data_IF_802122386376
#
_entry.id   IF_802122386376
#
_cell.length_a   1.000
_cell.length_b   1.000
_cell.length_c   1.000
_cell.angle_alpha   90.00
_cell.angle_beta   90.00
_cell.angle_gamma   90.00
#
_symmetry.space_group_name_H-M   'P 1'
#
loop_
_entity.id
_entity.type
_entity.pdbx_description
1 polymer ?
#
# COMPACT_ATOMS: atom_id res chain seq x y z
N UNK A 1 13.80 4.71 20.08
CA UNK A 1 13.08 3.59 19.76
C UNK A 1 13.85 3.02 18.82
N UNK A 2 13.68 1.62 18.55
CA UNK A 2 14.50 0.80 17.30
C UNK A 2 13.76 0.65 16.36
N UNK A 3 13.52 0.65 15.36
CA UNK A 3 12.45 0.47 14.72
C UNK A 3 11.99 -1.20 14.02
N UNK A 4 10.79 -1.44 13.96
CA UNK A 4 10.47 -2.82 13.88
C UNK A 4 11.15 -3.81 13.11
N UNK A 5 11.59 -3.32 11.73
CA UNK A 5 12.03 -3.49 10.51
C UNK A 5 12.69 -2.42 10.29
N UNK A 6 14.04 -3.04 9.80
CA UNK A 6 15.02 -2.48 8.87
C UNK A 6 15.87 -3.02 8.07
N UNK A 7 15.91 -2.50 6.47
CA UNK A 7 16.60 -3.22 5.62
C UNK A 7 17.91 -1.74 5.03
N UNK A 8 18.92 -2.64 4.78
CA UNK A 8 20.27 -1.52 4.36
C UNK A 8 21.20 -2.69 3.15
N UNK A 9 20.93 -1.52 2.10
CA UNK A 9 21.26 -2.20 0.25
C UNK A 9 21.05 -3.73 0.35
N UNK A 10 19.76 -3.94 0.94
CA UNK A 10 19.69 -5.09 0.45
C UNK A 10 19.05 -5.58 -1.39
N UNK A 11 19.80 -6.43 -1.76
CA UNK A 11 19.80 -7.01 -2.98
C UNK A 11 19.20 -8.55 -3.15
N UNK A 12 19.15 -8.70 -4.22
CA UNK A 12 18.53 -10.09 -4.68
C UNK A 12 17.98 -10.03 -6.47
N UNK A 13 19.01 -11.16 -6.94
CA UNK A 13 19.44 -11.08 -8.59
C UNK A 13 19.21 -12.66 -8.73
N UNK A 14 17.67 -13.09 -9.56
CA UNK A 14 17.73 -14.31 -10.02
C UNK A 14 18.22 -15.07 -11.45
N UNK A 15 19.69 -15.08 -11.52
CA UNK A 15 19.90 -15.19 -12.93
C UNK A 15 20.82 -13.82 -13.55
N UNK A 16 20.52 -13.56 -14.36
CA UNK A 16 20.49 -11.85 -15.03
C UNK A 16 19.30 -11.73 -14.54
N UNK A 17 18.19 -11.98 -14.04
CA UNK A 17 17.37 -10.64 -13.56
C UNK A 17 17.38 -9.85 -12.18
N UNK A 18 17.76 -8.76 -12.10
CA UNK A 18 17.81 -8.16 -10.48
C UNK A 18 16.78 -8.12 -9.95
N UNK A 19 15.49 -8.51 -9.00
CA UNK A 19 14.79 -8.68 -8.76
C UNK A 19 14.24 -7.60 -7.60
N UNK A 20 15.56 -7.17 -6.62
CA UNK A 20 15.48 -6.09 -5.78
C UNK A 20 17.22 -5.68 -6.00
N UNK A 21 17.41 -4.21 -6.26
CA UNK A 21 18.45 -3.54 -6.06
C UNK A 21 18.61 -2.50 -5.45
N UNK A 22 19.97 -2.64 -4.09
CA UNK A 22 19.92 -1.62 -3.21
C UNK A 22 18.99 -0.91 -2.50
N UNK A 23 18.13 -1.81 -1.96
CA UNK A 23 16.80 -1.37 -1.18
C UNK A 23 17.16 -1.21 0.07
N UNK A 24 16.82 -0.03 0.90
CA UNK A 24 16.76 0.29 2.07
C UNK A 24 15.53 0.80 2.31
N UNK A 25 15.53 0.86 3.39
CA UNK A 25 13.94 1.67 4.31
C UNK A 25 13.94 0.87 6.06
N UNK A 26 13.02 1.67 6.12
CA UNK A 26 12.76 1.46 7.92
C UNK A 26 11.14 1.25 8.18
N UNK A 27 10.59 0.48 9.42
CA UNK A 27 9.33 1.13 9.64
C UNK A 27 9.03 0.94 11.12
N UNK A 28 8.56 1.98 12.03
CA UNK A 28 8.75 2.41 13.22
C UNK A 28 7.61 1.44 13.58
N UNK A 29 7.68 1.43 14.72
CA UNK A 29 6.66 0.12 15.94
C UNK A 29 5.31 0.97 15.71
N UNK A 30 4.70 -0.32 15.38
CA UNK A 30 2.71 0.26 15.73
C UNK A 30 2.12 1.55 14.40
N UNK A 31 2.93 1.53 13.44
CA UNK A 31 3.01 2.10 12.09
C UNK A 31 2.59 1.09 10.89
N UNK A 32 1.76 1.74 9.60
CA UNK A 32 1.51 1.05 9.10
C UNK A 32 2.30 1.48 7.97
N UNK A 33 3.43 0.53 7.12
CA UNK A 33 3.99 1.02 5.86
C UNK A 33 3.25 0.55 4.74
N UNK A 34 3.32 1.18 3.61
CA UNK A 34 2.52 0.48 2.54
C UNK A 34 3.85 0.90 1.66
N UNK A 35 4.24 -0.47 1.14
CA UNK A 35 4.97 -0.97 0.24
C UNK A 35 4.36 -1.15 -1.10
N UNK A 36 4.96 -0.33 -1.87
CA UNK A 36 4.07 0.33 -3.39
C UNK A 36 4.89 0.43 -4.76
N UNK A 37 4.26 -0.09 -5.71
CA UNK A 37 4.94 -0.09 -7.07
C UNK A 37 4.05 -1.52 -7.68
N UNK A 38 4.81 -1.61 -8.89
CA UNK A 38 3.74 -2.04 -10.21
C UNK A 38 3.90 -3.88 -10.01
N UNK A 39 3.35 -4.39 -10.65
CA UNK A 39 3.70 -5.68 -10.66
C UNK A 39 5.67 -5.95 -11.52
N UNK A 40 5.75 -7.05 -10.46
CA UNK A 40 7.32 -7.37 -11.01
C UNK A 40 7.93 -6.52 -10.24
N UNK A 41 7.66 -5.18 -9.49
CA UNK A 41 8.70 -4.13 -8.88
C UNK A 41 9.57 -4.61 -7.71
N UNK A 42 9.31 -6.11 -7.59
CA UNK A 42 10.34 -6.71 -6.33
C UNK A 42 9.31 -6.62 -4.83
N UNK A 43 8.42 -6.74 -4.72
CA UNK A 43 7.51 -6.20 -3.21
C UNK A 43 7.46 -7.84 -2.97
N UNK A 44 7.22 -8.68 -3.48
CA UNK A 44 6.76 -10.03 -2.44
C UNK A 44 8.29 -10.56 -2.39
N UNK A 45 9.32 -10.64 -3.56
CA UNK A 45 10.13 -10.67 -3.14
C UNK A 45 11.09 -10.23 -1.91
N UNK A 46 10.70 -9.26 -2.08
CA UNK A 46 11.26 -8.78 -0.59
C UNK A 46 10.40 -9.03 0.88
N UNK A 47 9.00 -9.20 1.01
CA UNK A 47 8.38 -9.83 1.40
C UNK A 47 9.08 -10.95 2.07
N UNK A 48 9.28 -11.81 1.06
CA UNK A 48 9.52 -13.18 1.18
C UNK A 48 11.79 -13.03 1.68
N UNK A 49 11.88 -12.19 1.70
CA UNK A 49 13.42 -11.78 2.04
C UNK A 49 13.15 -11.66 3.73
N UNK A 50 12.85 -10.51 3.76
CA UNK A 50 11.89 -10.46 5.32
C UNK A 50 11.56 -11.57 6.00
N UNK A 51 11.08 -12.78 5.98
CA UNK A 51 10.25 -13.63 6.41
C UNK A 51 11.43 -14.94 6.32
N UNK A 52 12.62 -14.22 6.04
CA UNK A 52 13.85 -15.92 5.51
C UNK A 52 13.36 -16.99 4.92
N UNK A 53 12.60 -16.61 3.77
CA UNK A 53 11.74 -17.97 2.49
C UNK A 53 12.85 -17.77 2.17
N UNK A 54 13.40 -16.11 1.15
CA UNK A 54 14.43 -15.94 0.10
C UNK A 54 15.64 -15.71 1.26
N UNK A 55 17.15 -16.03 1.06
CA UNK A 55 18.39 -15.31 1.51
C UNK A 55 19.03 -14.13 0.82
N UNK A 56 19.00 -12.64 0.89
CA UNK A 56 19.13 -12.11 0.29
C UNK A 56 20.71 -11.97 -0.39
N UNK A 57 21.10 -11.68 -1.87
CA UNK A 57 22.81 -11.50 -1.85
C UNK A 57 23.11 -11.02 -1.14
N UNK A 58 22.82 -9.45 -0.96
CA UNK A 58 23.68 -8.75 -0.38
C UNK A 58 22.98 -7.59 1.04
N UNK A 59 23.45 -7.05 1.73
CA UNK A 59 22.86 -5.87 2.60
C UNK A 59 22.09 -6.98 4.08
N UNK A 60 21.77 -6.53 4.68
CA UNK A 60 20.92 -6.64 6.04
C UNK A 60 19.43 -6.16 6.31
N UNK A 61 19.05 -7.26 7.24
CA UNK A 61 17.62 -7.32 7.19
C UNK A 61 17.43 -7.52 8.52
N UNK A 62 17.08 -6.51 9.42
CA UNK A 62 16.84 -6.41 10.77
C UNK A 62 15.39 -6.37 11.37
N UNK A 63 15.08 -7.82 11.84
CA UNK A 63 13.43 -7.65 12.51
C UNK A 63 13.27 -7.40 13.90
N UNK A 64 12.62 -6.47 14.47
CA UNK A 64 12.27 -6.66 16.10
C UNK A 64 13.52 -6.55 16.30
N UNK A 65 14.42 -6.10 16.21
CA UNK A 65 16.46 -6.02 16.80
C UNK A 65 16.39 -7.69 16.47
N UNK A 66 16.65 -8.80 15.81
CA UNK A 66 16.56 -9.31 15.52
C UNK A 66 17.20 -10.21 14.31
N UNK A 67 17.97 -10.55 14.03
CA UNK A 67 18.56 -11.08 12.22
C UNK A 67 18.71 -12.51 12.25
N UNK A 68 18.43 -13.47 12.98
CA UNK A 68 17.92 -14.72 12.61
C UNK A 68 16.45 -14.78 12.72
N UNK A 69 15.99 -15.25 11.09
CA UNK A 69 14.50 -15.10 10.62
C UNK A 69 14.16 -16.51 11.80
N UNK A 70 15.10 -17.71 11.98
CA UNK A 70 13.99 -18.81 12.67
C UNK A 70 13.53 -17.80 14.01
N UNK A 71 14.36 -17.05 14.74
CA UNK A 71 13.30 -16.89 15.77
C UNK A 71 12.17 -15.26 15.87
N UNK A 72 12.04 -15.16 14.72
CA UNK A 72 10.85 -14.52 14.35
C UNK A 72 9.44 -15.18 14.39
N UNK A 73 9.74 -16.13 14.05
CA UNK A 73 8.86 -17.06 13.38
C UNK A 73 7.26 -16.79 14.21
N UNK A 74 7.36 -16.64 15.57
CA UNK A 74 5.79 -16.47 16.61
C UNK A 74 5.95 -15.37 16.42
N UNK A 75 6.74 -13.91 16.05
CA UNK A 75 6.64 -12.66 16.63
C UNK A 75 5.72 -12.00 14.99
N UNK A 76 6.03 -12.53 13.95
CA UNK A 76 5.23 -12.30 12.50
C UNK A 76 4.46 -12.94 12.11
N UNK A 77 3.25 -12.07 11.58
CA UNK A 77 2.01 -12.68 10.91
C UNK A 77 2.50 -12.26 9.75
N UNK A 78 2.29 -13.29 8.91
CA UNK A 78 1.81 -13.00 7.10
C UNK A 78 0.60 -13.79 6.84
N UNK A 79 0.28 -13.01 5.72
CA UNK A 79 -0.57 -13.56 4.79
C UNK A 79 -0.20 -12.89 3.72
N UNK A 80 -0.10 -14.48 2.95
CA UNK A 80 0.69 -14.36 1.22
C UNK A 80 -0.77 -13.57 -0.13
N UNK A 81 -0.04 -13.41 -0.96
CA UNK A 81 -1.20 -13.35 -1.92
C UNK A 81 -2.36 -14.28 -2.55
N UNK A 82 -1.84 -15.62 -2.63
CA UNK A 82 -2.39 -16.89 -2.88
C UNK A 82 -3.16 -17.33 -1.55
N UNK A 83 -3.91 -18.20 -1.65
CA UNK A 83 -4.70 -19.16 -0.96
C UNK A 83 -4.47 -19.64 0.03
N UNK A 84 -3.38 -19.85 0.86
CA UNK A 84 -3.16 -20.50 1.65
C UNK A 84 -3.99 -21.56 2.27
N UNK A 85 -5.26 -21.63 2.68
CA UNK A 85 -5.70 -22.10 3.34
C UNK A 85 -6.40 -23.84 3.30
N UNK A 86 -6.53 -24.61 3.92
CA UNK A 86 -6.88 -25.78 3.82
C UNK A 86 -8.46 -25.82 3.24
N UNK A 87 -8.98 -26.30 2.01
CA UNK A 87 -9.98 -25.95 2.01
C UNK A 87 -11.16 -27.04 2.13
N UNK A 88 -10.65 -28.01 3.31
CA UNK A 88 -11.46 -29.19 3.96
C UNK A 88 -11.35 -28.56 5.02
N UNK A 89 -10.87 -27.81 6.36
CA UNK A 89 -11.10 -27.32 7.36
C UNK A 89 -12.01 -26.56 7.50
N UNK A 90 -12.25 -26.36 8.62
CA UNK A 90 -13.57 -24.78 9.20
C UNK A 90 -12.79 -23.79 9.57
N UNK A 91 -13.19 -23.36 9.00
CA UNK A 91 -12.38 -21.71 10.02
C UNK A 91 -12.01 -21.89 11.05
N UNK A 92 -12.68 -21.85 12.08
CA UNK A 92 -12.30 -22.51 13.31
C UNK A 92 -11.17 -23.13 13.51
N UNK A 93 -11.37 -24.15 13.16
CA UNK A 93 -10.26 -25.66 13.36
C UNK A 93 -8.64 -24.51 12.44
N UNK A 94 -9.18 -23.75 11.17
CA UNK A 94 -7.89 -23.43 10.41
C UNK A 94 -7.29 -22.41 11.53
N UNK A 95 -7.98 -21.82 11.80
CA UNK A 95 -7.21 -20.24 12.79
C UNK A 95 -6.29 -20.84 13.95
N UNK A 96 -7.24 -21.72 14.62
CA UNK A 96 -6.40 -22.28 15.55
C UNK A 96 -5.27 -23.50 15.39
N UNK A 97 -5.34 -24.17 14.17
CA UNK A 97 -3.96 -24.56 14.01
C UNK A 97 -2.88 -23.81 13.31
N UNK A 98 -3.19 -22.67 12.82
CA UNK A 98 -1.98 -21.80 12.41
C UNK A 98 -1.49 -21.01 13.98
N UNK A 99 -2.43 -20.50 14.79
CA UNK A 99 -2.24 -20.07 15.96
C UNK A 99 -1.12 -21.14 16.77
N UNK A 100 -1.81 -22.66 17.01
CA UNK A 100 -0.62 -23.18 17.46
C UNK A 100 0.53 -23.50 16.87
N UNK A 101 0.41 -23.67 15.58
CA UNK A 101 1.66 -23.23 14.90
C UNK A 101 2.88 -22.71 15.17
N UNK A 102 2.05 -21.34 15.94
CA UNK A 102 2.75 -20.09 16.02
C UNK A 102 3.27 -20.47 17.84
N UNK A 103 3.11 -21.40 18.24
CA UNK A 103 3.23 -21.38 20.11
C UNK A 103 1.96 -21.01 20.63
N UNK A 104 0.83 -20.84 20.66
CA UNK A 104 -0.29 -20.78 21.25
C UNK A 104 -0.80 -22.26 21.42
N UNK A 105 -0.97 -22.12 22.57
CA UNK A 105 -1.56 -23.40 23.57
C UNK A 105 -2.65 -23.86 23.04
N UNK A 106 -3.10 -25.09 22.21
CA UNK A 106 -4.81 -26.02 21.76
C UNK A 106 -5.85 -25.39 22.38
N UNK A 107 -6.10 -25.15 23.63
CA UNK A 107 -7.06 -24.69 24.26
C UNK A 107 -6.97 -23.03 23.65
N UNK A 108 -6.52 -22.25 24.14
CA UNK A 108 -6.16 -20.64 23.92
C UNK A 108 -6.25 -20.77 22.30
N UNK A 109 -5.61 -21.35 21.32
CA UNK A 109 -5.89 -20.87 20.23
C UNK A 109 -7.42 -21.19 19.40
N UNK A 110 -7.66 -21.96 20.21
CA UNK A 110 -9.69 -22.70 20.02
C UNK A 110 -10.42 -21.48 20.27
N UNK A 111 -10.24 -20.92 21.53
CA UNK A 111 -10.67 -19.66 22.33
C UNK A 111 -10.77 -18.80 21.77
N UNK A 112 -9.59 -18.15 21.01
CA UNK A 112 -9.17 -17.03 20.23
C UNK A 112 -9.67 -17.20 18.73
N UNK A 113 -9.66 -18.16 18.19
CA UNK A 113 -10.17 -18.16 17.11
C UNK A 113 -11.32 -18.21 16.57
N UNK A 114 -12.56 -18.62 18.09
CA UNK A 114 -13.86 -18.50 17.73
C UNK A 114 -14.09 -17.04 18.18
N UNK A 115 -13.45 -16.52 19.19
CA UNK A 115 -13.60 -14.90 19.33
C UNK A 115 -13.60 -13.56 18.51
N UNK A 116 -12.42 -14.32 17.53
CA UNK A 116 -12.13 -13.20 16.49
C UNK A 116 -12.94 -13.87 15.00
N UNK A 117 -13.27 -14.99 15.16
CA UNK A 117 -14.53 -15.19 14.68
C UNK A 117 -16.21 -14.35 14.73
N UNK A 118 -16.47 -14.71 15.74
CA UNK A 118 -17.58 -13.95 16.14
C UNK A 118 -17.32 -12.19 15.82
N UNK A 119 -15.98 -11.29 16.34
CA UNK A 119 -16.00 -10.08 16.01
C UNK A 119 -16.15 -10.14 14.99
N UNK A 120 -15.51 -10.18 13.74
CA UNK A 120 -15.71 -10.46 12.43
C UNK A 120 -16.68 -10.69 11.35
N UNK A 121 -18.17 -10.87 12.51
CA UNK A 121 -19.32 -11.53 11.94
C UNK A 121 -19.10 -12.90 11.32
N UNK A 122 -18.35 -13.58 11.27
CA UNK A 122 -18.21 -15.36 10.75
C UNK A 122 -18.67 -15.68 12.02
N UNK A 123 -18.95 -16.06 12.78
CA UNK A 123 -19.58 -16.85 13.71
C UNK A 123 -20.53 -17.97 13.42
N UNK A 124 -21.42 -17.66 12.38
CA UNK A 124 -22.42 -18.61 11.97
C UNK A 124 -21.26 -19.50 11.05
N UNK A 125 -20.39 -19.18 10.34
CA UNK A 125 -19.46 -19.92 9.15
C UNK A 125 -18.84 -20.80 9.85
N UNK A 126 -18.19 -20.23 11.59
CA UNK A 126 -17.24 -20.51 12.49
C UNK A 126 -16.84 -22.61 11.72
N UNK A 127 -17.61 -23.11 11.96
CA UNK A 127 -18.11 -24.62 11.32
C UNK A 127 -18.29 -25.00 10.28
N UNK A 128 -18.31 -24.18 9.37
CA UNK A 128 -18.75 -24.53 8.18
C UNK A 128 -17.53 -24.98 7.11
N UNK A 129 -17.31 -25.77 6.38
CA UNK A 129 -15.70 -26.20 5.52
C UNK A 129 -15.10 -24.67 4.31
N UNK A 130 -14.19 -24.65 4.40
CA UNK A 130 -13.52 -23.26 4.13
C UNK A 130 -13.79 -22.92 2.44
N UNK A 131 -13.85 -24.57 1.64
CA UNK A 131 -14.75 -24.26 0.61
C UNK A 131 -16.15 -23.69 -0.62
N UNK A 132 -16.51 -23.96 1.09
CA UNK A 132 -18.09 -23.26 1.14
C UNK A 132 -18.32 -21.98 1.32
N UNK A 133 -17.37 -21.07 1.70
CA UNK A 133 -17.51 -19.76 2.45
C UNK A 133 -17.24 -19.00 0.84
N UNK A 134 -17.76 -17.70 0.62
CA UNK A 134 -17.15 -16.19 -0.43
C UNK A 134 -15.94 -16.20 -0.33
N UNK A 135 -15.29 -16.11 -1.41
CA UNK A 135 -13.86 -15.04 -1.26
C UNK A 135 -13.73 -14.25 -0.53
N UNK A 136 -14.60 -13.09 -0.22
CA UNK A 136 -14.54 -12.18 0.83
C UNK A 136 -14.22 -12.66 2.65
N UNK A 137 -15.37 -14.04 2.83
CA UNK A 137 -15.26 -14.65 4.24
C UNK A 137 -13.80 -15.49 3.75
N UNK A 138 -13.66 -16.50 3.14
CA UNK A 138 -12.15 -17.32 3.30
C UNK A 138 -11.07 -15.96 3.25
N UNK A 139 -11.06 -14.88 2.55
CA UNK A 139 -9.74 -13.94 2.77
C UNK A 139 -9.70 -13.10 4.29
N UNK A 140 -11.23 -12.80 4.74
CA UNK A 140 -10.86 -12.78 6.51
C UNK A 140 -10.40 -13.97 7.21
N UNK A 141 -10.85 -15.05 6.68
CA UNK A 141 -10.63 -16.37 7.79
C UNK A 141 -8.98 -16.49 7.37
N UNK A 142 -8.39 -16.31 6.65
CA UNK A 142 -6.87 -16.14 6.17
C UNK A 142 -5.92 -15.12 7.09
N UNK A 143 -6.73 -13.94 6.89
CA UNK A 143 -6.12 -12.78 8.05
C UNK A 143 -6.54 -12.97 9.50
N UNK A 144 -7.36 -13.91 9.94
CA UNK A 144 -7.41 -14.29 10.76
C UNK A 144 -6.53 -15.43 11.63
N UNK A 145 -6.10 -16.27 10.72
CA UNK A 145 -5.27 -17.28 10.41
C UNK A 145 -3.43 -16.56 11.28
N UNK A 146 -3.64 -15.85 10.48
CA UNK A 146 -2.18 -15.09 10.59
C UNK A 146 -2.02 -14.01 11.75
N UNK A 147 -3.05 -13.86 12.19
CA UNK A 147 -3.36 -12.62 13.20
C UNK A 147 -3.38 -13.27 15.02
N UNK A 148 -3.83 -14.79 14.72
CA UNK A 148 -4.57 -15.38 15.98
C UNK A 148 -3.53 -15.67 16.96
N UNK A 149 -2.13 -14.99 16.98
CA UNK A 149 -1.28 -15.81 17.70
C UNK A 149 -0.84 -14.12 18.13
N UNK A 150 -1.25 -13.13 17.57
CA UNK A 150 -1.05 -12.14 18.12
C UNK A 150 0.58 -10.79 18.15
N UNK A 151 0.81 -10.98 16.34
CA UNK A 151 2.03 -10.87 16.02
C UNK A 151 2.38 -8.83 16.16
N UNK A 152 3.88 -8.88 16.79
CA UNK A 152 3.80 -7.57 16.83
C UNK A 152 4.42 -6.92 15.28
N UNK A 153 5.01 -7.95 14.58
CA UNK A 153 5.10 -7.50 13.02
C UNK A 153 4.05 -8.33 12.43
N UNK A 154 3.23 -7.39 11.04
CA UNK A 154 2.41 -8.35 10.43
C UNK A 154 3.09 -8.24 8.79
N UNK A 155 3.06 -8.83 7.86
CA UNK A 155 3.52 -8.79 6.84
C UNK A 155 1.88 -9.37 5.72
N UNK A 156 1.52 -8.31 4.99
CA UNK A 156 0.35 -8.57 3.91
C UNK A 156 0.61 -8.44 2.85
N UNK A 157 0.71 -9.48 1.58
CA UNK A 157 0.79 -9.04 0.41
C UNK A 157 -0.38 -9.26 -0.62
N UNK A 158 -0.51 -8.20 -0.96
CA UNK A 158 -1.93 -7.71 -1.88
C UNK A 158 -3.00 -8.23 -1.01
N UNK A 159 -3.07 -7.53 0.10
CA UNK A 159 -4.23 -8.38 1.07
C UNK A 159 -5.80 -7.66 0.27
N UNK A 160 -6.05 -6.57 -0.51
CA UNK A 160 -7.15 -6.08 -0.74
C UNK A 160 -7.46 -6.79 -2.30
N UNK A 161 -6.92 -7.65 -3.17
CA UNK A 161 -6.50 -8.01 -4.34
C UNK A 161 -7.76 -9.11 -4.35
N UNK A 162 -9.08 -8.38 -5.04
CA UNK A 162 -10.38 -9.29 -5.65
C UNK A 162 -11.07 -9.57 -4.47
N UNK A 163 -11.30 -8.63 -3.42
CA UNK A 163 -12.12 -7.94 -2.93
C UNK A 163 -12.96 -7.17 -3.37
N UNK A 164 -14.41 -7.21 -2.90
CA UNK A 164 -15.48 -6.08 -3.01
C UNK A 164 -15.83 -4.78 -2.54
N UNK A 165 -15.93 -3.90 -2.92
CA UNK A 165 -15.52 -2.77 -1.43
C UNK A 165 -15.75 -2.52 0.20
N UNK A 166 -17.11 -3.51 0.40
CA UNK A 166 -17.21 -3.35 1.81
C UNK A 166 -16.17 -4.55 2.53
N UNK A 167 -15.53 -5.33 1.74
CA UNK A 167 -14.92 -6.24 2.31
C UNK A 167 -13.54 -5.64 2.34
N UNK A 168 -13.01 -4.78 1.70
CA UNK A 168 -11.47 -3.98 1.09
C UNK A 168 -11.74 -3.15 2.71
N UNK A 169 -13.20 -2.39 2.89
CA UNK A 169 -13.51 -0.95 4.10
C UNK A 169 -13.31 -2.01 5.27
N UNK A 170 -13.53 -3.56 5.69
CA UNK A 170 -13.51 -4.13 7.09
C UNK A 170 -12.00 -4.77 7.16
N UNK A 171 -11.55 -4.98 5.78
CA UNK A 171 -9.97 -5.62 6.05
C UNK A 171 -9.39 -4.03 6.23
N UNK A 172 -9.25 -3.18 5.87
CA UNK A 172 -8.45 -1.35 6.10
C UNK A 172 -9.02 -1.28 8.00
N UNK A 173 -10.48 -1.82 8.23
CA UNK A 173 -10.59 -1.12 9.71
C UNK A 173 -9.89 -1.87 10.62
N UNK A 174 -9.65 -3.77 10.01
CA UNK A 174 -8.69 -4.16 10.81
C UNK A 174 -7.29 -4.09 10.83
N UNK A 175 -6.57 -3.65 9.70
CA UNK A 175 -5.41 -3.43 9.77
C UNK A 175 -5.23 -2.45 10.73
N UNK A 176 -6.16 -1.00 10.46
CA UNK A 176 -5.88 0.46 11.45
C UNK A 176 -5.94 -0.13 13.04
N UNK A 177 -6.88 -1.08 13.08
CA UNK A 177 -7.40 -1.88 14.47
C UNK A 177 -5.93 -2.78 15.26
N UNK A 178 -5.19 -3.41 14.33
CA UNK A 178 -3.50 -4.10 14.82
C UNK A 178 -3.01 -2.95 14.83
N UNK A 179 -2.83 -1.43 14.27
CA UNK A 179 -1.73 -0.67 14.23
C UNK A 179 -2.16 0.26 15.60
N UNK A 180 -3.44 0.15 16.44
CA UNK A 180 -3.59 0.76 17.15
C UNK A 180 -3.32 -0.27 18.46
N UNK A 181 -3.46 -1.10 18.61
CA UNK A 181 -3.14 -2.22 19.44
C UNK A 181 -1.32 -2.40 19.70
N UNK A 182 -0.92 -2.03 18.56
CA UNK A 182 0.41 -2.02 18.77
C UNK A 182 1.40 -2.43 17.90
N UNK A 183 1.08 -3.32 17.00
CA UNK A 183 1.15 -4.25 16.09
C UNK A 183 1.74 -3.23 14.85
N UNK A 184 3.18 -3.46 14.45
CA UNK A 184 3.81 -2.64 12.95
C UNK A 184 3.06 -3.32 11.72
N UNK A 185 2.47 -2.63 11.23
CA UNK A 185 1.81 -3.36 9.59
C UNK A 185 2.66 -3.27 8.31
N UNK A 186 3.11 -3.52 7.66
CA UNK A 186 3.83 -3.65 6.34
C UNK A 186 2.75 -4.23 5.37
N UNK A 187 1.91 -3.91 3.80
CA UNK A 187 1.16 -4.72 3.12
C UNK A 187 1.76 -3.86 2.09
N UNK A 188 1.81 -4.65 1.46
CA UNK A 188 2.08 -4.72 0.04
C UNK A 188 0.88 -3.96 -1.09
N UNK A 189 0.96 -3.20 -2.29
CA UNK A 189 0.10 -3.22 -3.31
C UNK A 189 0.20 -2.72 -4.23
N UNK A 190 -0.11 -2.67 -5.49
CA UNK A 190 -0.01 -1.89 -6.76
C UNK A 190 -1.66 -0.76 -6.33
N UNK A 191 -2.06 -0.99 -5.84
CA UNK A 191 -3.41 0.08 -5.74
C UNK A 191 -3.16 0.97 -4.54
N UNK A 192 -2.36 2.29 -4.92
CA UNK A 192 -2.20 3.27 -4.36
C UNK A 192 -3.38 3.94 -3.18
N UNK A 193 -4.66 3.86 -3.74
CA UNK A 193 -6.01 4.63 -3.12
C UNK A 193 -5.96 3.91 -1.96
N UNK A 194 -5.73 2.13 -1.53
CA UNK A 194 -5.60 1.36 -0.54
C UNK A 194 -4.62 2.38 0.76
N UNK A 195 -3.07 2.87 -0.14
CA UNK A 195 -2.12 3.54 0.86
C UNK A 195 -2.49 5.02 1.41
N UNK A 196 -3.14 5.65 0.63
CA UNK A 196 -3.98 6.83 1.44
C UNK A 196 -4.33 6.87 2.03
N UNK A 197 -5.52 5.85 2.23
CA UNK A 197 -6.59 5.73 3.46
C UNK A 197 -6.12 5.13 5.08
N UNK A 198 -4.67 4.60 4.69
CA UNK A 198 -4.29 3.79 5.64
C UNK A 198 -3.07 3.83 6.35
N UNK A 199 -2.10 4.63 5.31
CA UNK A 199 -0.62 4.60 5.80
C UNK A 199 -0.26 5.64 6.63
N UNK A 200 0.73 5.70 7.34
CA UNK A 200 1.50 6.41 7.95
C UNK A 200 2.95 7.08 7.04
N UNK A 201 3.34 5.87 6.57
CA UNK A 201 4.20 5.78 6.09
C UNK A 201 4.34 4.87 4.30
N UNK A 202 4.61 5.11 3.58
CA UNK A 202 4.85 4.38 2.21
C UNK A 202 6.03 4.73 1.41
N UNK A 203 6.76 3.55 0.93
CA UNK A 203 7.86 3.34 0.22
C UNK A 203 7.51 2.91 -0.98
N UNK A 204 7.72 3.70 -1.98
CA UNK A 204 7.72 3.27 -3.57
C UNK A 204 8.54 2.67 -4.29
N UNK A 205 8.30 1.58 -4.98
CA UNK A 205 9.42 0.88 -5.48
C UNK A 205 9.15 0.80 -7.00
N UNK A 206 10.17 0.69 -8.52
CA UNK A 206 9.72 0.76 -9.40
C UNK A 206 11.36 -0.53 -10.14
N UNK A 207 11.73 -1.09 -10.52
CA UNK A 207 12.20 -2.01 -11.35
C UNK A 207 13.22 -2.56 -10.39
N UNK A 208 13.01 -3.14 -9.53
CA UNK A 208 13.45 -3.63 -8.03
C UNK A 208 13.90 -2.35 -6.98
N UNK A 209 14.18 -1.23 -7.13
CA UNK A 209 14.61 0.14 -6.56
C UNK A 209 13.79 0.80 -5.98
N UNK A 210 14.45 1.57 -4.67
CA UNK A 210 13.27 2.33 -3.86
C UNK A 210 13.28 3.93 -5.14
N UNK A 211 12.08 4.47 -4.79
CA UNK A 211 11.93 5.93 -5.32
C UNK A 211 11.73 6.60 -4.57
N UNK A 212 10.46 6.80 -3.35
CA UNK A 212 10.47 7.23 -2.73
C UNK A 212 10.38 6.56 -0.81
N UNK A 213 10.77 6.89 -0.24
CA UNK A 213 10.37 6.63 1.04
C UNK A 213 9.95 8.05 2.38
N UNK A 214 8.42 8.03 2.73
CA UNK A 214 7.98 9.04 3.36
C UNK A 214 6.68 9.25 3.82
N UNK A 215 6.17 10.02 4.25
CA UNK A 215 4.74 10.05 4.27
C UNK A 215 4.09 10.72 3.18
N UNK A 216 2.61 9.89 3.13
CA UNK A 216 1.60 9.92 2.03
C UNK A 216 1.48 11.49 1.73
N UNK A 217 1.80 12.41 2.42
CA UNK A 217 1.47 13.87 2.15
C UNK A 217 2.70 14.38 1.29
N UNK A 218 4.06 14.13 2.13
CA UNK A 218 5.48 14.01 1.14
C UNK A 218 5.37 13.23 -0.20
N UNK A 219 4.75 12.25 -0.27
CA UNK A 219 4.91 12.21 -1.46
C UNK A 219 3.68 12.71 -2.48
N UNK A 220 2.79 13.02 -1.98
CA UNK A 220 1.52 13.50 -3.18
C UNK A 220 2.37 15.09 -3.07
N UNK A 221 3.08 15.89 -2.17
CA UNK A 221 3.53 16.98 -2.78
C UNK A 221 4.88 17.09 -3.50
N UNK A 222 5.30 15.60 -3.97
CA UNK A 222 6.36 15.27 -5.20
C UNK A 222 5.76 15.58 -6.48
N UNK A 223 4.15 15.80 -6.55
CA UNK A 223 3.77 15.55 -7.84
C UNK A 223 3.24 17.11 -8.12
N UNK A 224 3.02 17.68 -9.39
CA UNK A 224 2.57 19.12 -9.24
C UNK A 224 1.12 19.04 -9.16
N UNK A 225 0.08 20.10 -9.11
CA UNK A 225 -1.38 20.52 -8.37
C UNK A 225 -1.53 20.93 -10.30
N UNK A 226 -2.27 20.18 -10.85
CA UNK A 226 -3.18 20.23 -12.00
C UNK A 226 -4.61 21.35 -11.87
N UNK A 227 -4.36 22.38 -12.58
CA UNK A 227 -5.48 23.15 -12.85
C UNK A 227 -6.59 22.77 -14.22
N UNK A 228 -7.54 22.15 -14.04
CA UNK A 228 -8.02 21.68 -15.76
C UNK A 228 -8.93 22.93 -15.96
N UNK A 229 -8.99 23.88 -17.25
CA UNK A 229 -10.28 24.53 -17.41
C UNK A 229 -10.43 24.32 -18.68
N UNK A 230 -11.73 24.43 -19.37
CA UNK A 230 -12.58 23.97 -20.05
C UNK A 230 -13.53 25.55 -20.49
N UNK A 231 -13.35 25.80 -22.20
CA UNK A 231 -14.61 26.70 -22.62
C UNK A 231 -13.39 27.17 -23.90
N UNK A 232 -13.76 28.47 -24.49
CA UNK A 232 -12.95 29.05 -25.31
C UNK A 232 -11.62 29.28 -25.64
N UNK A 233 -10.78 28.81 -25.17
CA UNK A 233 -9.36 28.78 -24.61
C UNK A 233 -8.65 28.88 -25.44
N UNK A 234 -7.21 29.30 -25.59
CA UNK A 234 -6.15 29.38 -26.85
C UNK A 234 -4.61 28.89 -25.20
N UNK A 235 -4.28 27.50 -25.57
CA UNK A 235 -3.32 26.79 -24.79
C UNK A 235 -2.03 27.94 -24.47
N UNK A 236 -1.98 29.13 -25.60
CA UNK A 236 -1.18 29.95 -25.30
C UNK A 236 -1.27 31.10 -24.39
N UNK A 237 -2.80 31.63 -24.16
CA UNK A 237 -3.36 32.57 -22.97
C UNK A 237 -3.06 31.79 -21.79
N UNK A 238 -3.65 30.18 -21.58
CA UNK A 238 -3.26 29.56 -20.51
C UNK A 238 -1.51 29.46 -20.18
N UNK A 239 -0.91 28.84 -21.26
CA UNK A 239 0.39 29.00 -20.88
C UNK A 239 1.13 30.21 -20.13
N UNK A 240 0.55 31.62 -20.22
CA UNK A 240 0.93 32.74 -19.77
C UNK A 240 0.52 33.04 -18.55
N UNK A 241 -0.80 32.38 -18.02
CA UNK A 241 -1.29 32.45 -16.53
C UNK A 241 -0.02 32.60 -15.38
N UNK A 242 0.16 33.38 -14.42
CA UNK A 242 1.10 33.04 -13.02
C UNK A 242 0.95 31.78 -12.48
N UNK A 243 2.33 31.75 -12.75
CA UNK A 243 2.69 30.32 -11.60
C UNK A 243 2.27 28.61 -12.65
N UNK A 244 2.28 28.59 -13.59
CA UNK A 244 2.14 27.88 -14.67
C UNK A 244 3.74 27.71 -15.17
N UNK A 245 4.03 26.19 -15.34
CA UNK A 245 4.88 26.03 -15.42
C UNK A 245 4.72 24.93 -16.94
N UNK A 246 3.40 24.31 -17.15
CA UNK A 246 3.37 23.46 -18.05
C UNK A 246 1.77 23.47 -18.91
N UNK A 247 1.33 23.04 -20.07
CA UNK A 247 0.40 23.10 -20.36
C UNK A 247 0.15 22.04 -21.40
N UNK A 248 -1.21 21.17 -21.45
CA UNK A 248 -1.78 20.54 -21.91
C UNK A 248 -3.13 20.85 -22.56
N UNK A 249 -3.35 20.51 -24.51
CA UNK A 249 -4.57 20.99 -24.62
C UNK A 249 -5.19 20.09 -25.33
N UNK A 250 -6.72 19.54 -25.12
CA UNK A 250 -7.17 18.59 -26.07
C UNK A 250 -8.60 18.94 -26.47
N UNK A 251 -8.98 18.86 -27.55
CA UNK A 251 -10.17 19.35 -27.97
C UNK A 251 -11.44 18.76 -27.74
N UNK A 252 -12.78 19.55 -27.70
CA UNK A 252 -13.87 18.93 -27.31
C UNK A 252 -14.57 19.51 -28.20
N UNK A 253 -16.30 18.52 -28.35
CA UNK A 253 -16.89 18.99 -28.85
C UNK A 253 -17.44 20.33 -28.51
N UNK A 254 -17.03 21.22 -28.79
CA UNK A 254 -17.51 22.33 -28.71
C UNK A 254 -16.80 23.46 -27.44
N UNK A 255 -15.33 23.54 -27.60
CA UNK A 255 -14.32 24.11 -26.99
C UNK A 255 -12.79 23.46 -27.03
N UNK A 256 -12.31 23.85 -25.67
CA UNK A 256 -11.07 23.31 -25.51
C UNK A 256 -10.93 22.92 -23.66
N UNK A 257 -10.42 22.08 -23.62
CA UNK A 257 -9.92 21.90 -22.45
C UNK A 257 -8.38 21.80 -22.42
N UNK A 258 -8.30 22.26 -21.15
CA UNK A 258 -6.53 22.96 -21.09
C UNK A 258 -6.10 22.60 -19.62
N UNK A 259 -5.25 21.45 -19.51
CA UNK A 259 -4.63 21.24 -18.17
C UNK A 259 -3.32 21.73 -18.03
N UNK A 260 -3.45 22.28 -17.06
CA UNK A 260 -2.02 23.92 -16.60
C UNK A 260 -1.72 23.10 -15.59
N UNK A 261 -0.07 22.73 -15.38
CA UNK A 261 0.56 22.39 -14.37
C UNK A 261 1.03 23.57 -13.56
N UNK A 262 1.02 23.39 -11.98
CA UNK A 262 0.86 24.42 -11.45
C UNK A 262 2.78 24.31 -10.91
N UNK A 263 3.92 25.56 -11.08
CA UNK A 263 4.80 25.11 -10.30
C UNK A 263 4.56 25.39 -8.88
N UNK A 264 5.61 24.38 -8.64
CA UNK A 264 6.00 23.86 -6.68
C UNK A 264 5.83 25.12 -5.76
N UNK A 265 4.65 25.24 -4.88
CA UNK A 265 4.17 26.42 -4.20
C UNK A 265 3.83 27.44 -4.63
N UNK A 266 3.19 27.36 -5.68
CA UNK A 266 2.30 28.25 -6.47
C UNK A 266 1.04 28.36 -5.56
N UNK A 267 0.30 29.89 -5.85
CA UNK A 267 -0.94 29.99 -5.03
C UNK A 267 -1.85 29.41 -6.30
N UNK A 268 -2.97 28.19 -5.60
CA UNK A 268 -3.81 26.87 -6.60
C UNK A 268 -5.02 27.48 -7.47
N UNK A 269 -5.23 29.31 -6.59
CA UNK A 269 -5.87 30.48 -7.07
C UNK A 269 -6.16 31.15 -8.02
N UNK A 270 -4.82 31.60 -8.17
CA UNK A 270 -4.22 32.99 -8.55
C UNK A 270 -4.11 32.51 -9.98
N UNK A 271 -3.56 31.40 -10.77
CA UNK A 271 -3.96 31.71 -12.56
C UNK A 271 -5.34 31.43 -12.97
N UNK A 272 -6.44 30.61 -12.15
CA UNK A 272 -7.71 31.04 -11.96
C UNK A 272 -7.94 32.57 -11.97
N UNK A 273 -7.86 32.97 -10.86
CA UNK A 273 -8.20 34.67 -10.77
C UNK A 273 -7.70 35.52 -12.51
N UNK A 274 -6.27 34.87 -12.53
CA UNK A 274 -5.83 35.48 -13.59
C UNK A 274 -6.07 35.52 -14.92
N UNK A 275 -7.18 34.56 -15.14
CA UNK A 275 -7.63 33.68 -16.66
C UNK A 275 -8.63 35.05 -16.33
N UNK A 276 -9.81 34.72 -15.04
CA UNK A 276 -10.92 35.98 -15.04
C UNK A 276 -10.68 37.08 -15.50
N UNK A 277 -9.33 37.97 -15.11
CA UNK A 277 -9.23 39.04 -14.67
C UNK A 277 -8.86 39.35 -16.40
N UNK A 278 -8.21 38.62 -17.50
CA UNK A 278 -8.00 38.51 -18.56
C UNK A 278 -9.24 38.52 -19.61
N UNK A 279 -10.70 37.83 -18.77
CA UNK A 279 -11.77 38.01 -19.80
C UNK A 279 -11.52 36.66 -20.62
N UNK A 280 -11.20 35.37 -20.58
CA UNK A 280 -10.62 34.56 -20.57
C UNK A 280 -12.26 33.31 -20.81
N UNK A 281 -13.14 32.83 -21.91
CA UNK A 281 -14.09 32.52 -21.93
C UNK A 281 -14.14 30.96 -20.70
N UNK A 282 -14.09 30.94 -19.54
CA UNK A 282 -13.81 29.85 -19.04
C UNK A 282 -15.25 28.88 -18.42
N UNK A 283 -15.95 27.98 -18.67
CA UNK A 283 -16.87 27.37 -18.69
C UNK A 283 -16.91 26.69 -17.48
N UNK A 284 -15.96 25.99 -17.87
CA UNK A 284 -15.50 24.77 -16.36
C UNK A 284 -13.99 25.26 -15.95
N UNK A 285 -13.76 24.60 -14.65
CA UNK A 285 -12.38 24.86 -14.38
C UNK A 285 -12.61 23.64 -12.71
N UNK A 286 -11.33 22.82 -12.63
CA UNK A 286 -11.79 22.06 -11.60
C UNK A 286 -9.95 22.30 -11.02
N UNK A 287 -10.02 22.21 -10.45
CA UNK A 287 -8.60 21.73 -8.97
C UNK A 287 -8.14 20.20 -9.02
N UNK A 288 -7.05 19.95 -9.26
CA UNK A 288 -6.75 18.51 -9.19
C UNK A 288 -5.12 18.57 -8.05
N UNK A 289 -5.95 18.18 -6.99
CA UNK A 289 -4.78 17.83 -6.35
C UNK A 289 -4.23 15.97 -6.09
N UNK A 290 -2.81 16.25 -6.24
CA UNK A 290 -2.53 15.16 -6.46
C UNK A 290 -2.58 13.71 -5.68
N UNK A 291 -2.72 12.78 -6.23
CA UNK A 291 -2.37 11.68 -5.44
C UNK A 291 -1.61 10.76 -5.60
N UNK A 292 -1.70 9.52 -4.73
CA UNK A 292 -0.05 8.85 -4.47
C UNK A 292 0.13 8.18 -6.11
N UNK A 293 -0.86 8.15 -7.10
CA UNK A 293 -0.60 7.51 -8.23
C UNK A 293 0.41 8.50 -9.03
N UNK A 294 -0.04 9.72 -9.00
CA UNK A 294 0.61 11.13 -9.37
C UNK A 294 1.72 11.23 -9.10
N UNK A 295 2.14 10.54 -8.06
CA UNK A 295 3.38 11.03 -7.29
C UNK A 295 4.15 9.91 -7.70
N UNK A 296 3.53 8.16 -8.04
CA UNK A 296 4.49 7.41 -8.46
C UNK A 296 5.11 8.14 -9.79
N UNK A 297 4.39 8.28 -10.68
CA UNK A 297 4.63 8.61 -11.88
C UNK A 297 5.09 9.31 -12.30
N UNK A 298 5.03 10.71 -11.53
CA UNK A 298 6.27 11.69 -11.50
C UNK A 298 7.54 11.02 -10.84
N UNK A 299 7.71 10.57 -9.96
CA UNK A 299 9.20 10.15 -9.05
C UNK A 299 9.68 9.07 -9.85
N UNK A 300 8.83 8.05 -10.55
CA UNK A 300 9.79 7.31 -11.76
C UNK A 300 9.88 7.93 -12.92
N UNK A 301 9.53 9.20 -13.56
CA UNK A 301 10.02 9.86 -14.37
C UNK A 301 11.13 10.67 -14.14
N UNK A 302 11.35 10.55 -13.03
CA UNK A 302 12.52 11.80 -12.50
C UNK A 302 13.74 10.56 -11.94
N UNK A 303 13.62 9.34 -11.70
CA UNK A 303 14.50 8.07 -11.73
C UNK A 303 14.88 7.93 -12.88
N UNK A 304 14.78 7.80 -14.15
CA UNK A 304 14.50 6.92 -15.52
C UNK A 304 15.17 8.21 -16.28
N UNK A 305 15.20 9.80 -15.90
CA UNK A 305 16.10 10.28 -16.54
C UNK A 305 17.42 11.45 -15.46
#
# INVERSE_FOLDING_TARGET
MTDALVLEGVCKRYGAFTAVDDLGFSASPGRILGFLGPNGAGKTTTLRMILGLVTPDSGRIDVLGETDPARLRQRIGFLPEERGLYRRMTPLDAIAFFANLKGVPRAEARRRALRLLEEQGLGAAARRQIRHLSKGMAQKVQLLAALAHEPELVLLDEPFSGLDPVNQQALEDMVRGLARRGATVVFSTHVMQHAERLCDQVVLIAGGRKVFDGTVAEARASAPRLLVLEGDLTEAAAAALPGVCATTCEQLEGGVRITVQLAAGAPALEPLQAAFARGMDVTRFELKEPNLHDAFITLTARSAA
#
